data_IF_703516969766
#
_entry.id   IF_703516969766
#
_cell.length_a   1.000
_cell.length_b   1.000
_cell.length_c   1.000
_cell.angle_alpha   90.00
_cell.angle_beta   90.00
_cell.angle_gamma   90.00
#
_symmetry.space_group_name_H-M   'P 1'
#
loop_
_entity.id
_entity.type
_entity.pdbx_description
1 polymer ?
#
# COMPACT_ATOMS: atom_id res chain seq x y z
N UNK A 1 47.59 -37.43 67.23
CA UNK A 1 47.08 -38.59 66.04
C UNK A 1 46.52 -37.96 64.97
N UNK A 2 46.87 -37.92 63.85
CA UNK A 2 47.51 -39.12 62.78
C UNK A 2 46.38 -39.90 62.17
N UNK A 3 46.60 -40.42 60.98
CA UNK A 3 47.03 -39.91 59.62
C UNK A 3 46.15 -40.62 58.49
N UNK A 4 47.00 -40.18 57.21
CA UNK A 4 46.66 -41.14 55.91
C UNK A 4 44.88 -41.63 56.20
N UNK A 5 45.20 -42.16 54.30
CA UNK A 5 45.40 -41.90 53.29
C UNK A 5 44.39 -41.99 52.12
N UNK A 6 44.03 -42.06 51.07
CA UNK A 6 44.89 -41.59 49.80
C UNK A 6 44.11 -40.56 49.01
N UNK A 7 44.75 -40.11 47.79
CA UNK A 7 45.40 -40.31 46.54
C UNK A 7 44.68 -41.36 45.96
N UNK A 8 44.90 -41.19 44.38
CA UNK A 8 45.06 -40.79 43.02
C UNK A 8 44.15 -40.44 42.01
N UNK A 9 44.04 -39.63 41.03
CA UNK A 9 44.55 -39.37 39.78
C UNK A 9 44.04 -38.45 38.80
N UNK A 10 45.03 -37.76 38.38
CA UNK A 10 44.61 -36.45 37.24
C UNK A 10 44.86 -37.03 35.84
N UNK A 11 44.06 -36.60 35.07
CA UNK A 11 44.83 -35.65 33.79
C UNK A 11 43.80 -35.10 32.79
N UNK A 12 44.97 -34.03 32.17
CA UNK A 12 44.59 -33.35 31.13
C UNK A 12 44.97 -33.86 29.79
N UNK A 13 44.18 -33.96 28.74
CA UNK A 13 45.06 -33.71 27.32
C UNK A 13 44.80 -31.69 27.22
N UNK A 14 45.55 -30.87 25.94
CA UNK A 14 45.42 -29.75 25.55
C UNK A 14 45.58 -29.65 24.30
N UNK A 15 45.10 -28.09 23.79
CA UNK A 15 44.66 -27.24 22.55
C UNK A 15 45.52 -28.19 21.34
N UNK A 16 44.69 -27.89 19.98
CA UNK A 16 44.44 -27.26 18.96
C UNK A 16 43.33 -26.76 18.06
N UNK A 17 43.56 -26.24 17.17
CA UNK A 17 43.94 -24.77 16.59
C UNK A 17 43.00 -24.93 15.53
N UNK A 18 42.75 -23.67 14.53
CA UNK A 18 41.99 -23.47 13.82
C UNK A 18 40.51 -23.74 13.53
N UNK A 19 39.52 -23.27 12.73
CA UNK A 19 39.49 -22.19 11.93
C UNK A 19 38.55 -21.08 11.62
N UNK A 20 38.38 -20.07 10.93
CA UNK A 20 37.85 -18.88 10.94
C UNK A 20 36.66 -19.54 10.25
N UNK A 21 35.62 -18.85 10.76
CA UNK A 21 34.31 -18.30 9.51
C UNK A 21 32.98 -17.48 10.88
N UNK A 22 33.46 -16.49 10.28
CA UNK A 22 32.19 -15.09 10.32
C UNK A 22 31.17 -15.35 9.43
N UNK A 23 30.49 -15.91 10.59
CA UNK A 23 28.74 -15.68 9.74
C UNK A 23 28.41 -14.33 10.02
N UNK A 24 28.22 -13.39 9.07
CA UNK A 24 27.77 -12.02 8.74
C UNK A 24 26.42 -12.62 8.88
N UNK A 25 25.24 -12.23 9.53
CA UNK A 25 23.90 -12.12 8.91
C UNK A 25 23.59 -10.98 8.04
N UNK A 26 23.96 -11.61 7.08
CA UNK A 26 23.72 -10.70 6.11
C UNK A 26 21.94 -9.88 5.57
N UNK A 27 21.86 -8.67 6.07
CA UNK A 27 20.23 -8.25 5.86
C UNK A 27 19.82 -8.31 5.00
N UNK A 28 18.84 -9.39 4.49
CA UNK A 28 18.62 -9.55 3.15
C UNK A 28 17.12 -8.79 2.99
N UNK A 29 17.74 -7.78 2.36
CA UNK A 29 16.53 -6.95 1.95
C UNK A 29 15.95 -7.36 0.82
N UNK A 30 14.79 -7.97 0.70
CA UNK A 30 14.04 -8.62 0.06
C UNK A 30 13.19 -7.00 -0.77
N UNK A 31 13.65 -6.85 -1.51
CA UNK A 31 12.87 -5.95 -2.63
C UNK A 31 11.93 -7.01 -3.56
N UNK A 32 11.47 -7.47 -3.35
CA UNK A 32 10.16 -8.18 -4.29
C UNK A 32 10.12 -7.36 -5.50
N UNK A 33 10.77 -8.46 -6.29
CA UNK A 33 10.68 -7.97 -7.81
C UNK A 33 9.84 -8.04 -7.98
N UNK A 34 9.55 -6.72 -9.58
CA UNK A 34 8.49 -6.39 -10.52
C UNK A 34 7.82 -7.66 -11.20
N UNK A 35 6.97 -7.68 -10.42
CA UNK A 35 5.99 -8.89 -11.43
C UNK A 35 5.47 -7.59 -12.55
N UNK A 36 6.32 -7.53 -13.48
CA UNK A 36 5.51 -7.06 -14.46
C UNK A 36 4.37 -7.36 -15.01
N UNK A 37 2.93 -6.95 -14.72
CA UNK A 37 1.78 -7.33 -15.04
C UNK A 37 1.90 -7.84 -16.75
N UNK A 38 1.11 -8.86 -16.67
CA UNK A 38 1.22 -9.26 -18.41
C UNK A 38 -0.19 -8.61 -18.53
N UNK A 39 -0.11 -7.39 -18.76
CA UNK A 39 -1.45 -6.95 -19.34
C UNK A 39 -2.33 -7.10 -20.34
N UNK A 40 -3.33 -8.26 -20.20
CA UNK A 40 -4.51 -8.62 -20.99
C UNK A 40 -5.41 -7.31 -21.41
N UNK A 41 -5.77 -7.30 -22.32
CA UNK A 41 -6.21 -6.15 -23.23
C UNK A 41 -7.69 -5.71 -22.58
N UNK A 42 -8.12 -6.45 -21.79
CA UNK A 42 -9.33 -6.00 -21.29
C UNK A 42 -9.45 -5.81 -20.00
N UNK A 43 -8.62 -5.74 -19.24
CA UNK A 43 -8.41 -5.05 -17.54
C UNK A 43 -7.87 -3.95 -18.00
N UNK A 44 -9.41 -3.00 -17.91
CA UNK A 44 -8.88 -1.55 -17.98
C UNK A 44 -8.26 -1.39 -16.74
N UNK A 45 -7.07 -0.25 -16.51
CA UNK A 45 -6.40 0.01 -15.90
C UNK A 45 -6.48 1.12 -14.97
N UNK A 46 -7.47 1.47 -15.08
CA UNK A 46 -8.83 2.75 -13.88
C UNK A 46 -8.88 2.33 -13.09
N UNK A 47 -8.35 1.37 -12.03
CA UNK A 47 -8.78 1.62 -11.04
C UNK A 47 -7.21 1.09 -9.81
N UNK A 48 -7.41 2.26 -8.82
CA UNK A 48 -6.33 1.89 -8.14
C UNK A 48 -6.81 1.48 -6.95
N UNK A 49 -6.64 0.77 -6.36
CA UNK A 49 -7.07 0.15 -4.79
C UNK A 49 -6.18 0.89 -3.80
N UNK A 50 -6.68 0.80 -2.95
CA UNK A 50 -6.33 1.15 -1.36
C UNK A 50 -6.94 0.86 0.12
N UNK A 51 -6.25 0.53 1.14
CA UNK A 51 -6.33 -0.15 1.96
C UNK A 51 -5.48 -0.08 3.47
N UNK A 52 -5.19 1.15 4.03
CA UNK A 52 -5.42 1.43 5.48
C UNK A 52 -5.93 0.83 6.66
N UNK A 53 -4.98 -0.19 7.43
CA UNK A 53 -5.06 -0.29 8.96
C UNK A 53 -5.11 0.96 9.82
N UNK A 54 -5.86 0.57 11.10
CA UNK A 54 -6.22 1.56 12.38
C UNK A 54 -6.18 1.02 13.68
N UNK A 55 -5.79 1.34 14.47
CA UNK A 55 -5.89 1.10 15.64
C UNK A 55 -6.59 2.00 16.44
N UNK A 56 -7.83 1.63 17.18
CA UNK A 56 -8.87 2.37 17.52
C UNK A 56 -8.47 2.71 18.96
N UNK A 57 -8.04 4.32 19.63
CA UNK A 57 -8.42 4.25 20.65
C UNK A 57 -8.60 3.38 21.93
N UNK A 58 -8.35 3.39 22.83
CA UNK A 58 -8.92 2.19 24.29
C UNK A 58 -10.15 2.95 24.22
N UNK A 59 -11.22 2.41 25.05
CA UNK A 59 -12.28 2.67 25.11
C UNK A 59 -13.17 3.82 24.13
N UNK A 60 -13.02 4.10 22.54
CA UNK A 60 -13.48 4.19 21.57
C UNK A 60 -13.72 3.26 20.52
N UNK A 61 -15.22 3.46 20.13
CA UNK A 61 -15.34 2.95 19.33
C UNK A 61 -16.09 3.89 17.66
N UNK A 62 -16.24 2.61 16.48
CA UNK A 62 -16.94 3.45 15.19
C UNK A 62 -18.32 3.41 15.42
N UNK A 63 -18.75 4.18 15.49
CA UNK A 63 -20.57 4.48 15.10
C UNK A 63 -20.82 3.97 14.32
N UNK A 64 -22.30 2.98 14.30
CA UNK A 64 -22.34 2.35 13.14
C UNK A 64 -23.23 3.43 12.22
N UNK A 65 -22.75 3.29 10.68
CA UNK A 65 -23.39 4.06 9.76
C UNK A 65 -22.87 5.11 9.32
N UNK A 66 -21.63 5.57 9.94
CA UNK A 66 -20.59 6.39 9.47
C UNK A 66 -20.18 6.33 8.15
N UNK A 67 -19.71 7.48 7.35
CA UNK A 67 -18.96 6.79 6.04
C UNK A 67 -17.74 7.91 6.64
N UNK A 68 -16.40 7.49 6.50
CA UNK A 68 -15.01 8.55 6.45
C UNK A 68 -14.68 9.51 5.67
N UNK A 69 -14.77 10.74 6.50
CA UNK A 69 -14.50 11.59 5.37
C UNK A 69 -13.06 11.22 4.58
N UNK A 70 -12.95 10.83 3.30
CA UNK A 70 -11.89 10.99 2.16
C UNK A 70 -11.44 12.24 1.58
N UNK A 71 -10.16 13.38 1.96
CA UNK A 71 -9.71 13.76 1.07
C UNK A 71 -8.00 13.85 0.32
N UNK A 72 -8.55 14.00 -1.30
CA UNK A 72 -7.00 13.74 -2.33
C UNK A 72 -6.77 14.32 -2.46
N UNK A 73 -5.37 14.44 -3.19
CA UNK A 73 -4.58 15.73 -3.39
C UNK A 73 -4.05 15.29 -5.08
N UNK A 74 -4.49 15.84 -5.82
CA UNK A 74 -4.46 15.53 -7.35
C UNK A 74 -3.38 16.17 -7.83
N UNK A 75 -2.58 17.33 -7.43
CA UNK A 75 -1.37 17.83 -7.79
C UNK A 75 -0.13 17.41 -8.43
N UNK A 76 0.40 16.42 -7.90
CA UNK A 76 1.49 15.14 -8.30
C UNK A 76 1.07 14.26 -9.35
N UNK A 77 -0.24 14.52 -9.82
CA UNK A 77 -0.25 13.24 -11.36
C UNK A 77 -0.01 14.40 -12.61
N UNK A 78 0.47 13.95 -13.48
CA UNK A 78 0.69 14.00 -14.26
C UNK A 78 0.46 13.62 -15.89
N UNK A 79 -0.52 13.90 -17.35
CA UNK A 79 -0.45 13.14 -18.32
C UNK A 79 0.49 12.92 -19.31
N UNK A 80 0.97 11.77 -19.45
CA UNK A 80 2.35 12.04 -20.43
C UNK A 80 1.56 10.96 -22.10
N UNK A 81 2.41 11.80 -23.34
CA UNK A 81 1.71 11.46 -24.09
C UNK A 81 3.46 10.41 -24.85
N UNK A 82 3.26 9.00 -24.67
CA UNK A 82 4.27 8.49 -25.04
C UNK A 82 3.90 7.70 -26.74
N UNK A 83 5.11 7.46 -27.35
CA UNK A 83 4.75 6.93 -28.08
C UNK A 83 5.71 5.12 -28.32
N UNK A 84 4.98 4.13 -28.59
CA UNK A 84 5.75 2.69 -28.36
C UNK A 84 5.51 2.09 -29.72
N UNK A 85 6.34 1.39 -30.44
CA UNK A 85 5.82 0.27 -31.13
C UNK A 85 6.03 -1.00 -30.86
N UNK A 86 4.59 -1.43 -32.05
CA UNK A 86 3.64 -2.57 -31.16
C UNK A 86 3.82 -3.59 -32.59
N UNK A 87 4.73 -4.60 -33.02
CA UNK A 87 4.25 -5.45 -34.10
C UNK A 87 2.89 -6.18 -34.19
N UNK A 88 1.93 -6.00 -34.96
CA UNK A 88 1.00 -6.44 -35.40
C UNK A 88 1.13 -7.87 -36.84
N UNK A 89 0.40 -8.86 -36.61
CA UNK A 89 0.28 -9.75 -37.90
C UNK A 89 -0.26 -9.28 -39.20
N UNK A 90 -0.68 -8.96 -40.07
CA UNK A 90 -0.76 -8.44 -41.15
C UNK A 90 -1.64 -9.41 -42.32
N UNK A 91 -2.14 -9.99 -42.73
CA UNK A 91 -2.59 -10.79 -43.57
C UNK A 91 -1.81 -10.44 -44.81
N UNK A 92 -1.20 -11.55 -45.81
CA UNK A 92 -0.53 -11.39 -46.58
C UNK A 92 0.69 -10.53 -46.45
N UNK A 93 1.46 -9.92 -45.78
CA UNK A 93 2.41 -9.03 -45.35
C UNK A 93 3.16 -9.44 -43.88
N UNK A 94 3.00 -10.04 -43.38
CA UNK A 94 3.42 -10.33 -42.34
C UNK A 94 3.85 -10.27 -40.75
N UNK A 95 4.58 -9.89 -40.32
CA UNK A 95 4.63 -8.87 -39.40
C UNK A 95 5.08 -7.44 -39.52
N UNK A 96 4.48 -6.36 -39.25
CA UNK A 96 4.35 -5.31 -39.20
C UNK A 96 4.86 -4.24 -38.15
N UNK A 97 5.80 -3.65 -37.87
CA UNK A 97 5.76 -2.48 -36.71
C UNK A 97 4.61 -1.21 -36.85
N UNK A 98 3.64 -1.07 -35.69
CA UNK A 98 2.95 0.06 -35.99
C UNK A 98 3.68 1.13 -35.20
N UNK A 99 3.78 2.11 -34.68
CA UNK A 99 3.73 3.30 -34.03
C UNK A 99 2.47 3.28 -33.42
N UNK A 100 2.56 3.20 -32.18
CA UNK A 100 1.22 3.20 -31.19
C UNK A 100 1.50 4.30 -29.87
N UNK A 101 0.77 5.13 -29.97
CA UNK A 101 0.17 6.68 -29.02
C UNK A 101 0.17 5.61 -27.53
N UNK A 102 0.32 6.62 -26.85
CA UNK A 102 0.05 5.55 -25.26
C UNK A 102 -0.39 6.80 -24.62
N UNK A 103 -1.28 7.51 -24.34
CA UNK A 103 -1.66 8.04 -22.70
C UNK A 103 -1.94 7.22 -21.58
N UNK A 104 -0.83 8.00 -20.91
CA UNK A 104 -0.78 7.42 -19.24
C UNK A 104 -1.34 8.49 -18.69
N UNK A 105 -1.38 8.30 -17.40
CA UNK A 105 -1.61 9.18 -16.13
C UNK A 105 -0.49 8.80 -15.10
N UNK A 106 0.18 9.57 -14.54
CA UNK A 106 1.64 9.25 -13.84
C UNK A 106 1.72 10.34 -12.75
N UNK A 107 2.28 9.70 -11.92
CA UNK A 107 2.83 10.32 -10.50
C UNK A 107 2.04 10.02 -9.11
N UNK A 108 1.70 10.56 -8.23
CA UNK A 108 1.16 10.20 -7.36
C UNK A 108 0.15 10.75 -6.19
N UNK A 109 -0.70 9.89 -5.83
CA UNK A 109 -1.96 10.61 -5.58
C UNK A 109 -2.19 10.26 -3.41
N UNK A 110 -1.87 12.14 -3.13
CA UNK A 110 -2.24 11.91 -1.61
C UNK A 110 -3.38 12.12 -0.87
N UNK A 111 -3.55 10.78 0.25
CA UNK A 111 -5.22 11.55 0.49
C UNK A 111 -5.14 11.59 2.17
N UNK A 112 -6.07 12.08 2.43
CA UNK A 112 -6.30 12.19 4.11
C UNK A 112 -7.47 11.55 4.59
N UNK A 113 -7.70 11.00 5.26
CA UNK A 113 -8.82 9.65 5.94
C UNK A 113 -9.41 9.84 7.32
N UNK A 114 -10.41 10.77 7.50
CA UNK A 114 -10.88 11.13 8.91
C UNK A 114 -12.07 10.27 9.38
N UNK A 115 -11.61 9.34 10.55
CA UNK A 115 -12.57 8.23 10.68
C UNK A 115 -12.97 9.04 12.30
N UNK A 116 -14.85 9.34 12.29
CA UNK A 116 -15.33 10.00 13.27
C UNK A 116 -15.61 8.56 14.12
N UNK A 117 -15.13 8.81 15.88
CA UNK A 117 -14.99 8.06 16.88
C UNK A 117 -15.35 8.46 17.93
N UNK A 118 -16.13 7.50 18.95
CA UNK A 118 -16.69 7.95 20.15
C UNK A 118 -16.73 7.32 21.22
N UNK A 119 -17.11 7.86 22.44
CA UNK A 119 -16.55 6.79 23.68
C UNK A 119 -17.34 5.74 24.00
N UNK A 120 -16.86 4.69 24.04
CA UNK A 120 -17.40 3.56 24.74
C UNK A 120 -18.80 4.02 26.16
N UNK A 121 -17.79 4.86 26.64
CA UNK A 121 -18.47 5.03 28.22
C UNK A 121 -17.70 6.37 28.22
N UNK A 122 -19.20 6.98 27.63
CA UNK A 122 -19.19 8.74 27.79
C UNK A 122 -19.43 9.05 28.95
N UNK A 123 -19.38 8.85 29.92
CA UNK A 123 -19.21 8.87 31.26
C UNK A 123 -17.78 9.27 32.60
N UNK A 124 -16.62 8.17 31.82
CA UNK A 124 -15.70 8.32 31.98
C UNK A 124 -14.96 8.66 31.02
N UNK A 125 -15.10 9.55 30.06
CA UNK A 125 -14.34 10.49 28.97
C UNK A 125 -14.61 11.63 29.77
N UNK A 126 -14.03 12.97 29.72
CA UNK A 126 -13.65 14.29 29.39
C UNK A 126 -13.26 14.74 28.45
N UNK A 127 -13.95 15.22 27.84
CA UNK A 127 -13.86 16.80 26.85
C UNK A 127 -13.50 18.25 27.92
N UNK A 128 -12.53 18.40 26.62
CA UNK A 128 -12.42 20.09 26.93
C UNK A 128 -13.17 21.01 25.89
N UNK A 129 -14.42 20.51 24.95
CA UNK A 129 -15.36 20.69 24.46
C UNK A 129 -16.34 20.21 25.14
N UNK A 130 -17.39 21.25 25.96
CA UNK A 130 -18.53 20.63 26.48
C UNK A 130 -20.00 20.31 25.49
N UNK A 131 -19.44 20.03 24.48
CA UNK A 131 -20.79 19.52 23.19
C UNK A 131 -20.48 18.43 22.91
N UNK A 132 -19.36 18.33 22.75
CA UNK A 132 -18.99 16.80 22.30
C UNK A 132 -17.90 16.24 22.52
N UNK A 133 -18.06 15.03 22.88
CA UNK A 133 -17.01 13.76 23.14
C UNK A 133 -16.31 12.83 21.93
N UNK A 134 -16.73 13.24 20.77
CA UNK A 134 -16.08 12.36 19.88
C UNK A 134 -15.26 12.63 19.42
N UNK A 135 -14.23 12.08 18.63
CA UNK A 135 -12.98 12.68 18.16
C UNK A 135 -12.71 12.00 16.71
N UNK A 136 -11.72 12.98 15.60
CA UNK A 136 -11.61 12.16 14.19
C UNK A 136 -10.05 11.65 14.55
N UNK A 137 -10.24 10.15 13.86
CA UNK A 137 -8.74 9.25 14.12
C UNK A 137 -8.64 9.40 12.82
N UNK A 138 -7.60 10.55 11.91
CA UNK A 138 -6.85 10.50 11.38
C UNK A 138 -5.77 9.63 10.58
N UNK A 139 -5.69 9.30 9.20
CA UNK A 139 -4.79 8.78 8.49
C UNK A 139 -4.55 9.12 7.29
N UNK A 140 -3.16 9.07 6.66
CA UNK A 140 -2.36 9.66 5.21
C UNK A 140 -2.06 8.65 4.81
N UNK A 141 -1.85 8.18 3.39
CA UNK A 141 -0.99 7.53 2.85
C UNK A 141 -1.02 8.68 1.17
N UNK A 142 -0.01 7.40 0.47
CA UNK A 142 0.38 7.98 -1.09
C UNK A 142 0.33 6.90 -1.87
N UNK A 143 -0.18 7.18 -2.95
CA UNK A 143 -0.43 5.73 -3.77
C UNK A 143 0.53 6.30 -4.98
N UNK A 144 1.00 4.96 -5.75
CA UNK A 144 1.74 5.72 -7.51
C UNK A 144 1.21 4.84 -8.30
N UNK A 145 0.89 6.36 -9.42
CA UNK A 145 -0.15 6.20 -10.52
C UNK A 145 1.57 6.09 -11.58
N UNK A 146 0.92 4.19 -12.53
CA UNK A 146 1.88 4.72 -13.63
C UNK A 146 0.00 3.83 -14.38
N UNK A 147 -0.78 4.40 -15.43
CA UNK A 147 -2.10 3.70 -15.89
C UNK A 147 -2.08 4.50 -17.06
N UNK A 148 -2.60 3.46 -18.16
CA UNK A 148 -2.71 3.35 -19.61
C UNK A 148 -4.11 3.64 -19.55
N UNK A 149 -4.14 5.11 -19.70
CA UNK A 149 -5.96 5.74 -20.17
C UNK A 149 -6.50 4.91 -21.42
N UNK A 150 -5.68 5.19 -22.64
CA UNK A 150 -6.01 5.10 -24.39
C UNK A 150 -4.64 4.60 -25.21
N UNK A 151 -5.02 3.76 -26.04
CA UNK A 151 -3.88 3.53 -26.92
C UNK A 151 -4.75 4.35 -28.68
N UNK A 152 -4.12 4.29 -29.14
CA UNK A 152 -4.26 5.08 -30.44
C UNK A 152 -3.27 4.76 -31.65
N UNK A 153 -3.68 4.72 -32.92
CA UNK A 153 -2.58 4.45 -34.07
C UNK A 153 -2.61 5.52 -34.74
N UNK A 154 -3.12 6.93 -34.46
CA UNK A 154 -3.27 8.66 -34.44
C UNK A 154 -3.23 9.20 -33.45
N UNK A 155 -3.47 10.79 -33.76
CA UNK A 155 -3.74 11.94 -32.40
C UNK A 155 -3.93 10.67 -30.78
N UNK A 156 -4.17 11.40 -30.03
CA UNK A 156 -4.59 11.26 -28.49
C UNK A 156 -5.20 12.04 -28.06
N UNK A 157 -6.35 12.26 -27.40
CA UNK A 157 -7.00 13.46 -26.91
C UNK A 157 -6.29 14.22 -25.84
N UNK A 158 -7.14 15.39 -25.34
CA UNK A 158 -6.50 16.40 -24.38
C UNK A 158 -7.13 15.99 -23.39
N UNK A 159 -7.03 15.38 -22.44
CA UNK A 159 -7.78 15.16 -21.02
C UNK A 159 -6.53 16.61 -19.72
N UNK A 160 -7.66 16.99 -18.80
CA UNK A 160 -7.62 17.40 -17.69
C UNK A 160 -7.56 16.07 -16.79
N UNK A 161 -7.01 16.88 -15.55
CA UNK A 161 -7.12 16.00 -14.29
C UNK A 161 -7.66 16.93 -13.34
N UNK A 162 -8.82 15.91 -12.41
CA UNK A 162 -10.05 17.00 -11.57
C UNK A 162 -10.76 16.06 -11.01
N UNK A 163 -11.53 16.21 -10.23
CA UNK A 163 -12.63 15.54 -9.75
C UNK A 163 -13.83 14.68 -10.34
N UNK A 164 -14.10 15.28 -11.86
CA UNK A 164 -15.29 14.45 -11.88
C UNK A 164 -14.71 13.22 -13.01
N UNK A 165 -13.13 13.35 -13.18
CA UNK A 165 -12.79 11.88 -13.67
C UNK A 165 -11.87 11.61 -12.86
N UNK A 166 -11.30 11.39 -11.71
CA UNK A 166 -11.09 10.68 -10.60
C UNK A 166 -12.11 10.67 -9.53
N UNK A 167 -12.65 9.63 -8.91
CA UNK A 167 -13.67 9.25 -8.06
C UNK A 167 -13.02 8.18 -6.99
N UNK A 168 -13.60 8.83 -5.77
CA UNK A 168 -13.78 7.62 -4.88
C UNK A 168 -14.64 6.61 -5.07
N UNK A 169 -14.48 5.46 -5.15
CA UNK A 169 -15.16 4.41 -5.00
C UNK A 169 -15.47 2.87 -4.44
N UNK A 170 -16.44 2.09 -3.75
CA UNK A 170 -16.14 1.44 -2.86
C UNK A 170 -15.65 1.75 -0.98
N UNK A 171 -15.61 3.12 -0.74
CA UNK A 171 -15.22 3.28 0.34
C UNK A 171 -16.05 2.34 1.75
N UNK A 172 -15.21 1.85 2.56
CA UNK A 172 -15.54 0.79 2.81
C UNK A 172 -14.88 0.32 4.19
N UNK A 173 -15.40 0.19 5.29
CA UNK A 173 -14.63 0.13 7.04
C UNK A 173 -15.15 -1.74 7.21
N UNK A 174 -14.42 -2.13 7.79
CA UNK A 174 -14.04 -3.56 8.00
C UNK A 174 -13.19 -3.90 9.36
N UNK A 175 -14.41 -4.38 10.42
CA UNK A 175 -14.03 -4.67 11.53
C UNK A 175 -13.00 -5.94 11.76
N UNK A 176 -11.43 -5.70 11.34
CA UNK A 176 -10.59 -7.29 11.58
C UNK A 176 -10.56 -7.48 12.58
N UNK A 177 -10.21 -7.35 13.66
CA UNK A 177 -10.61 -7.55 15.17
C UNK A 177 -11.10 -6.68 16.01
N UNK A 178 -13.02 -6.97 16.26
CA UNK A 178 -13.51 -6.75 17.26
C UNK A 178 -12.98 -6.16 18.71
N UNK A 179 -12.46 -6.94 19.25
CA UNK A 179 -11.69 -6.91 20.58
C UNK A 179 -10.35 -6.07 20.83
N UNK A 180 -9.75 -6.43 19.85
CA UNK A 180 -8.71 -5.39 19.99
C UNK A 180 -8.79 -3.80 19.50
N UNK A 181 -9.38 -3.34 18.78
CA UNK A 181 -10.37 -2.60 18.27
C UNK A 181 -9.30 -2.06 16.79
N UNK A 182 -8.96 -3.02 15.81
CA UNK A 182 -7.86 -3.07 14.76
C UNK A 182 -9.09 -2.89 13.48
N UNK A 183 -9.33 -1.49 12.81
CA UNK A 183 -9.94 -1.72 11.85
C UNK A 183 -9.25 -1.03 10.63
N UNK A 184 -9.82 -1.56 9.41
CA UNK A 184 -9.35 -1.56 8.13
C UNK A 184 -10.40 -0.68 7.07
N UNK A 185 -10.15 0.21 6.45
CA UNK A 185 -10.43 0.75 5.81
C UNK A 185 -9.99 1.09 4.05
N UNK A 186 -10.88 0.60 3.29
CA UNK A 186 -10.61 0.26 1.71
C UNK A 186 -10.87 0.68 0.96
N UNK A 187 -11.08 1.07 -0.16
CA UNK A 187 -11.77 1.60 -1.39
C UNK A 187 -10.50 1.53 -2.76
N UNK A 188 -11.63 2.24 -3.98
CA UNK A 188 -10.44 2.76 -5.07
C UNK A 188 -10.58 3.83 -5.26
N UNK A 189 -9.34 3.97 -6.15
CA UNK A 189 -10.01 5.79 -6.71
C UNK A 189 -9.97 4.80 -8.52
N UNK A 190 -11.11 5.73 -8.94
CA UNK A 190 -11.59 4.93 -10.13
C UNK A 190 -11.04 6.49 -11.13
N UNK A 191 -10.75 6.44 -12.39
CA UNK A 191 -9.69 7.24 -13.55
C UNK A 191 -10.97 6.77 -14.48
N UNK A 192 -11.95 7.66 -14.63
CA UNK A 192 -12.99 7.69 -15.82
C UNK A 192 -12.67 8.97 -17.21
N UNK A 193 -12.44 8.15 -18.07
CA UNK A 193 -11.67 9.12 -19.08
C UNK A 193 -11.84 7.90 -20.77
N UNK A 194 -12.96 8.34 -21.30
CA UNK A 194 -13.45 7.72 -22.19
C UNK A 194 -13.03 8.15 -24.04
#
# INVERSE_FOLDING_TARGET
MENRNANQHSDYPNHSEYESESQSTSHSNHYSHLHQPTIHPNDKNHILPFSIILNLPKGFHIQKQIHPKLVYDLSYLSMSKEVCKKSIEVDNCGYVDVDLHVLKIKGCLSFFLNLYIEPIHKHKICSTDHKDNFIYLCAQDTLYVDHILKYSIDTLPYYVIDEEHIQVRKLEIEMLEPAHGIVKISGEFYFEYE
#
